data_IF_025561847220
#
_entry.id   IF_025561847220
#
_cell.length_a   1.000
_cell.length_b   1.000
_cell.length_c   1.000
_cell.angle_alpha   90.00
_cell.angle_beta   90.00
_cell.angle_gamma   90.00
#
_symmetry.space_group_name_H-M   'P 1'
#
loop_
_entity.id
_entity.type
_entity.pdbx_description
1 polymer ?
#
# COMPACT_ATOMS: atom_id res chain seq x y z
N UNK A 1 10.73 10.82 -10.73
CA UNK A 1 10.75 9.43 -11.61
C UNK A 1 9.12 9.49 -11.27
N UNK A 2 8.84 9.29 -13.01
CA UNK A 2 7.11 8.65 -12.75
C UNK A 2 7.12 7.67 -13.15
N UNK A 3 6.37 6.97 -12.46
CA UNK A 3 6.09 4.89 -12.60
C UNK A 3 4.79 4.82 -12.93
N UNK A 4 4.35 4.13 -13.79
CA UNK A 4 3.24 3.52 -14.42
C UNK A 4 3.16 2.17 -15.30
N UNK A 5 1.98 1.37 -14.50
CA UNK A 5 1.91 0.04 -15.11
C UNK A 5 1.72 0.18 -16.87
N UNK A 6 1.52 1.55 -17.06
CA UNK A 6 0.93 1.54 -19.02
C UNK A 6 2.41 2.44 -19.54
N UNK A 7 3.33 2.09 -20.45
CA UNK A 7 4.31 2.61 -20.92
C UNK A 7 3.62 3.86 -21.48
N UNK A 8 2.08 4.14 -22.08
CA UNK A 8 2.12 5.42 -22.63
C UNK A 8 1.73 6.62 -21.70
N UNK A 9 1.34 6.30 -20.15
CA UNK A 9 1.09 7.00 -19.61
C UNK A 9 2.29 7.45 -18.73
N UNK A 10 3.37 6.37 -18.33
CA UNK A 10 4.55 6.94 -18.10
C UNK A 10 5.04 7.96 -18.75
N UNK A 11 4.97 7.69 -20.41
CA UNK A 11 5.71 8.54 -21.17
C UNK A 11 4.85 10.16 -21.45
N UNK A 12 3.53 10.11 -20.86
CA UNK A 12 2.71 11.25 -21.00
C UNK A 12 3.01 12.10 -19.43
N UNK A 13 3.61 11.41 -18.49
CA UNK A 13 4.08 12.20 -17.45
C UNK A 13 5.27 12.42 -17.25
N UNK A 14 5.98 11.72 -18.38
CA UNK A 14 7.45 12.46 -18.36
C UNK A 14 7.81 13.89 -19.03
N UNK A 15 8.93 14.41 -18.58
CA UNK A 15 9.17 16.20 -19.44
C UNK A 15 9.66 15.95 -20.83
N UNK A 16 9.63 16.93 -21.45
CA UNK A 16 10.17 16.98 -23.18
C UNK A 16 11.79 16.07 -23.19
N UNK A 17 11.66 15.84 -24.05
CA UNK A 17 12.79 14.96 -23.73
C UNK A 17 13.82 14.14 -22.91
N UNK A 18 12.11 13.05 -22.17
CA UNK A 18 12.28 12.18 -21.34
C UNK A 18 12.46 10.47 -22.11
N UNK A 19 13.60 9.14 -21.03
CA UNK A 19 13.21 7.95 -21.88
C UNK A 19 12.54 7.15 -21.25
N UNK A 20 11.51 6.62 -21.27
CA UNK A 20 10.49 5.58 -20.55
C UNK A 20 11.49 4.44 -20.60
N UNK A 21 11.10 3.65 -19.45
CA UNK A 21 12.29 2.75 -19.46
C UNK A 21 11.11 1.39 -18.33
N UNK A 22 11.15 -0.27 -19.07
CA UNK A 22 10.16 -1.25 -18.44
C UNK A 22 11.15 -1.52 -17.14
N UNK A 23 10.67 -1.65 -16.00
CA UNK A 23 11.42 -2.54 -14.89
C UNK A 23 11.07 -4.12 -15.23
N UNK A 24 11.93 -4.59 -15.16
CA UNK A 24 12.52 -5.95 -15.48
C UNK A 24 12.33 -6.71 -14.68
N UNK A 25 11.25 -7.65 -14.06
CA UNK A 25 11.90 -8.44 -12.63
C UNK A 25 12.04 -10.10 -13.19
N UNK A 26 13.64 -9.93 -13.92
CA UNK A 26 13.43 -11.31 -14.41
C UNK A 26 14.80 -11.84 -13.41
N UNK A 27 15.09 -11.69 -12.04
CA UNK A 27 15.36 -12.63 -10.99
C UNK A 27 14.46 -13.16 -10.21
N UNK A 28 14.64 -12.64 -8.70
CA UNK A 28 13.77 -13.08 -7.80
C UNK A 28 12.88 -11.97 -6.94
N UNK A 29 12.28 -12.23 -7.08
CA UNK A 29 10.91 -11.31 -6.47
C UNK A 29 9.82 -11.52 -6.21
N UNK A 30 9.29 -10.61 -5.03
CA UNK A 30 7.90 -10.56 -4.65
C UNK A 30 7.22 -9.18 -5.44
N UNK A 31 5.78 -9.48 -6.43
CA UNK A 31 5.14 -8.47 -6.21
C UNK A 31 4.06 -8.87 -6.17
N UNK A 32 2.72 -7.62 -6.27
CA UNK A 32 1.43 -7.33 -6.34
C UNK A 32 0.75 -6.58 -6.88
N UNK A 33 0.03 -6.53 -7.91
CA UNK A 33 -0.58 -5.61 -8.18
C UNK A 33 -2.30 -5.39 -7.51
N UNK A 34 -2.62 -3.99 -7.59
CA UNK A 34 -3.80 -3.91 -6.81
C UNK A 34 -4.79 -3.58 -8.37
N UNK A 35 -5.75 -4.23 -8.56
CA UNK A 35 -6.87 -5.13 -9.59
C UNK A 35 -8.33 -3.90 -9.37
N UNK A 36 -8.70 -3.26 -7.77
CA UNK A 36 -9.61 -2.69 -7.70
C UNK A 36 -9.63 -1.38 -8.45
N UNK A 37 -8.45 0.05 -8.31
CA UNK A 37 -8.39 1.03 -8.25
C UNK A 37 -7.39 1.23 -8.93
N UNK A 38 -6.55 2.50 -9.28
CA UNK A 38 -5.97 2.97 -10.19
C UNK A 38 -4.34 3.82 -9.14
N UNK A 39 -5.05 3.91 -8.02
CA UNK A 39 -3.65 4.10 -7.14
C UNK A 39 -4.02 3.45 -5.42
N UNK A 40 -3.27 3.30 -4.74
CA UNK A 40 -4.01 2.42 -2.87
C UNK A 40 -4.27 2.99 -2.36
N UNK A 41 -3.73 4.42 -2.51
CA UNK A 41 -3.30 6.03 -1.79
C UNK A 41 -5.69 6.31 -1.48
N UNK A 42 -6.02 5.71 -2.95
CA UNK A 42 -7.14 6.03 -3.03
C UNK A 42 -8.87 5.10 -2.62
N UNK A 43 -7.84 3.73 -2.22
CA UNK A 43 -8.81 2.59 -1.78
C UNK A 43 -9.67 2.74 -0.77
N UNK A 44 -10.90 2.72 -1.32
CA UNK A 44 -12.07 2.90 0.23
C UNK A 44 -11.65 2.29 1.56
N UNK A 45 -11.19 1.34 1.19
CA UNK A 45 -11.10 0.84 2.64
C UNK A 45 -9.85 1.89 3.67
N UNK A 46 -9.06 2.94 3.14
CA UNK A 46 -8.38 3.97 3.69
C UNK A 46 -8.97 4.80 4.67
N UNK A 47 -10.20 5.01 4.24
CA UNK A 47 -10.99 5.95 4.75
C UNK A 47 -12.12 5.05 5.53
N UNK A 48 -12.77 3.85 5.18
CA UNK A 48 -13.09 2.97 5.90
C UNK A 48 -12.76 2.75 7.28
N UNK A 49 -11.51 2.15 7.03
CA UNK A 49 -11.16 2.02 8.40
C UNK A 49 -10.62 2.52 8.94
N UNK A 50 -10.19 3.30 8.72
CA UNK A 50 -10.06 4.98 10.08
C UNK A 50 -11.11 5.21 10.39
N UNK A 51 -11.93 5.79 9.67
CA UNK A 51 -13.38 5.80 10.31
C UNK A 51 -13.71 4.68 11.58
N UNK A 52 -13.54 3.52 10.92
CA UNK A 52 -13.84 2.16 12.32
C UNK A 52 -13.54 2.56 13.08
N UNK A 53 -11.72 2.65 12.89
CA UNK A 53 -11.26 2.59 14.39
C UNK A 53 -11.57 4.27 14.87
N UNK A 54 -11.41 5.51 14.89
CA UNK A 54 -12.38 6.34 15.52
C UNK A 54 -13.28 6.29 15.87
N UNK A 55 -14.06 5.40 15.43
CA UNK A 55 -15.39 5.29 16.47
C UNK A 55 -15.65 4.36 17.45
N UNK A 56 -14.59 3.16 17.27
CA UNK A 56 -13.97 2.31 18.26
C UNK A 56 -13.26 2.74 19.82
N UNK A 57 -12.16 3.80 18.93
CA UNK A 57 -11.30 4.17 20.17
C UNK A 57 -12.46 5.14 20.58
N UNK A 58 -13.62 6.08 20.10
CA UNK A 58 -14.32 6.25 20.68
C UNK A 58 -14.08 7.95 20.49
N UNK A 59 -15.24 8.88 21.15
CA UNK A 59 -14.45 10.26 21.63
C UNK A 59 -13.90 10.43 22.57
N UNK A 60 -13.97 9.59 23.60
CA UNK A 60 -13.01 9.38 24.75
C UNK A 60 -11.85 9.42 24.83
N UNK A 61 -11.02 8.56 23.71
CA UNK A 61 -9.48 8.94 23.22
C UNK A 61 -8.92 10.00 23.22
N UNK A 62 -9.99 10.84 22.59
CA UNK A 62 -9.79 12.27 22.08
C UNK A 62 -9.19 13.16 23.52
N UNK A 63 -10.25 12.36 24.17
CA UNK A 63 -10.26 13.16 26.05
C UNK A 63 -9.15 12.60 26.88
N UNK A 64 -8.44 11.59 26.31
CA UNK A 64 -7.97 10.73 27.33
C UNK A 64 -6.14 11.81 27.37
N UNK A 65 -5.49 11.18 28.11
CA UNK A 65 -3.72 12.16 28.43
C UNK A 65 -3.57 12.36 27.02
N UNK A 66 -2.76 13.35 26.70
CA UNK A 66 -1.61 13.04 25.98
C UNK A 66 -0.62 11.42 25.98
N UNK A 67 -0.27 11.13 26.84
CA UNK A 67 0.47 10.15 26.52
C UNK A 67 -0.17 8.93 26.03
N UNK A 68 -1.49 8.46 26.66
CA UNK A 68 -2.29 7.28 25.66
C UNK A 68 -2.75 7.73 24.11
N UNK A 69 -2.92 8.91 23.97
CA UNK A 69 -2.81 9.46 22.56
C UNK A 69 -1.28 9.00 21.71
N UNK A 70 -0.49 9.11 22.62
CA UNK A 70 0.31 9.01 21.94
C UNK A 70 0.82 7.58 21.91
N UNK A 71 0.28 6.92 22.45
CA UNK A 71 0.17 4.86 22.52
C UNK A 71 -0.04 4.68 21.33
N UNK A 72 -1.21 5.28 20.52
CA UNK A 72 -1.84 4.79 19.60
C UNK A 72 -1.53 5.55 18.15
N UNK A 73 -0.85 6.64 18.31
CA UNK A 73 -0.48 7.72 17.34
C UNK A 73 0.21 6.74 16.18
N UNK A 74 1.55 5.88 16.75
CA UNK A 74 1.99 5.39 15.64
C UNK A 74 1.20 4.65 14.42
N UNK A 75 -0.32 3.97 14.86
CA UNK A 75 -1.24 3.09 13.65
C UNK A 75 -1.52 4.02 12.50
N UNK A 76 -1.20 5.29 12.66
CA UNK A 76 -1.03 6.13 11.12
C UNK A 76 -0.21 6.04 10.64
N UNK A 77 1.43 5.87 11.26
CA UNK A 77 2.55 5.92 10.22
C UNK A 77 2.36 5.37 9.36
N UNK A 78 2.71 5.77 8.36
CA UNK A 78 3.58 4.83 7.14
C UNK A 78 4.62 3.55 7.03
N UNK A 79 4.43 2.31 6.77
CA UNK A 79 4.99 1.39 6.66
C UNK A 79 5.19 0.67 8.37
N UNK A 80 3.77 1.14 9.35
CA UNK A 80 4.74 0.16 10.30
C UNK A 80 4.75 -1.26 10.59
N UNK A 81 6.10 -2.06 11.02
CA UNK A 81 6.44 -3.22 10.95
C UNK A 81 5.32 -3.76 11.58
N UNK A 82 4.20 -5.23 11.35
CA UNK A 82 3.59 -5.91 12.25
C UNK A 82 3.82 -6.37 13.46
N UNK A 83 4.77 -6.87 13.58
CA UNK A 83 4.87 -7.15 15.30
C UNK A 83 4.87 -5.29 15.96
N UNK A 84 5.22 -4.23 15.62
CA UNK A 84 4.96 -3.11 15.80
C UNK A 84 3.38 -2.73 16.24
N UNK A 85 2.75 -2.92 14.87
CA UNK A 85 1.23 -3.17 15.18
C UNK A 85 0.86 -3.55 16.08
N UNK A 86 1.36 -4.74 16.43
CA UNK A 86 0.96 -5.99 17.38
C UNK A 86 0.87 -5.35 18.79
N UNK A 87 2.31 -4.85 19.41
CA UNK A 87 2.45 -4.07 20.08
C UNK A 87 1.74 -3.23 20.60
N UNK A 88 1.42 -1.97 19.54
CA UNK A 88 0.32 -1.43 19.78
C UNK A 88 -1.39 -1.71 20.00
N UNK A 89 -1.60 -2.71 19.50
CA UNK A 89 -2.75 -3.04 19.61
C UNK A 89 -3.18 -3.47 20.59
N UNK A 90 -2.42 -4.12 21.55
CA UNK A 90 -2.12 -4.37 22.84
C UNK A 90 -2.41 -4.13 23.64
N UNK A 91 -1.84 -2.14 23.71
CA UNK A 91 -2.30 -1.36 24.25
C UNK A 91 -3.44 -0.55 24.54
N UNK A 92 -4.12 -0.78 23.28
CA UNK A 92 -5.83 -0.36 22.75
C UNK A 92 -6.87 -1.21 23.58
N UNK A 93 -6.79 -0.94 24.57
CA UNK A 93 -7.62 -1.89 25.88
C UNK A 93 -9.69 -1.92 25.26
N UNK A 94 -9.62 -0.95 24.49
CA UNK A 94 -10.94 -1.04 23.70
C UNK A 94 -11.20 -0.76 22.62
N UNK A 95 -10.10 -1.91 22.20
CA UNK A 95 -10.23 -1.84 20.13
C UNK A 95 -10.33 -3.72 20.56
N UNK A 96 -11.63 -3.81 19.99
CA UNK A 96 -11.41 -5.50 19.58
C UNK A 96 -10.44 -5.76 18.33
N UNK A 97 -9.58 -6.13 18.23
CA UNK A 97 -8.63 -6.75 17.27
C UNK A 97 -9.43 -7.46 16.20
N UNK A 98 -9.70 -8.38 17.00
CA UNK A 98 -10.41 -9.21 16.08
C UNK A 98 -11.66 -9.07 15.06
N UNK A 99 -12.54 -7.81 15.59
CA UNK A 99 -13.31 -7.14 14.74
C UNK A 99 -12.63 -6.17 14.01
N UNK A 100 -11.62 -5.74 14.27
CA UNK A 100 -10.48 -4.61 13.69
C UNK A 100 -10.05 -4.93 12.21
N UNK A 101 -10.03 -6.72 12.21
CA UNK A 101 -8.98 -7.59 10.91
C UNK A 101 -10.38 -8.36 10.20
N UNK A 102 -11.68 -8.29 10.72
CA UNK A 102 -12.71 -8.30 9.71
C UNK A 102 -13.17 -7.27 8.89
N UNK A 103 -12.15 -5.84 8.80
CA UNK A 103 -12.83 -5.10 7.79
C UNK A 103 -11.87 -4.82 7.28
N UNK A 104 -10.63 -5.73 6.87
CA UNK A 104 -9.48 -5.59 6.37
C UNK A 104 -9.47 -6.41 5.20
N UNK A 105 -9.55 -5.77 4.12
CA UNK A 105 -10.18 -6.40 2.86
C UNK A 105 -9.43 -5.99 1.72
N UNK A 106 -8.14 -4.96 2.23
CA UNK A 106 -7.71 -4.81 0.84
C UNK A 106 -6.22 -5.56 0.17
N UNK A 107 -6.21 -6.46 1.07
CA UNK A 107 -6.12 -7.80 0.07
C UNK A 107 -6.63 -8.77 -0.79
N UNK A 108 -8.12 -8.59 -0.77
CA UNK A 108 -9.06 -8.63 -1.42
C UNK A 108 -9.07 -8.67 -3.09
N UNK A 109 -8.30 -7.22 -2.73
CA UNK A 109 -8.26 -6.12 -4.25
C UNK A 109 -6.85 -6.18 -4.49
N UNK A 110 -5.96 -7.48 -4.22
CA UNK A 110 -4.51 -7.57 -4.53
C UNK A 110 -4.77 -8.38 -5.13
N UNK A 111 -3.96 -8.59 -6.23
CA UNK A 111 -3.14 -9.80 -7.56
C UNK A 111 -1.72 -10.46 -7.23
N UNK A 112 -1.59 -11.59 -6.77
CA UNK A 112 0.38 -11.52 -6.45
C UNK A 112 0.90 -11.72 -8.32
N UNK A 113 1.95 -11.42 -8.24
CA UNK A 113 2.44 -11.04 -9.68
C UNK A 113 3.60 -12.17 -9.18
N UNK A 114 3.29 -13.40 -10.53
CA UNK A 114 4.65 -14.64 -10.36
C UNK A 114 5.66 -14.09 -11.91
N UNK A 115 5.50 -13.24 -12.29
CA UNK A 115 6.13 -13.28 -13.90
C UNK A 115 6.23 -11.63 -13.86
N UNK A 116 7.09 -10.83 -14.47
CA UNK A 116 7.06 -9.75 -14.73
C UNK A 116 5.39 -9.59 -15.95
N UNK A 117 5.56 -10.97 -16.67
CA UNK A 117 4.36 -10.73 -17.62
C UNK A 117 2.83 -10.62 -17.08
N UNK A 118 2.92 -11.07 -15.80
CA UNK A 118 1.46 -11.37 -15.52
C UNK A 118 1.07 -9.67 -14.85
N UNK A 119 1.71 -8.54 -15.21
CA UNK A 119 1.41 -7.10 -14.51
C UNK A 119 0.26 -7.10 -15.62
N UNK A 120 -0.66 -6.90 -15.03
CA UNK A 120 -1.65 -5.98 -16.02
C UNK A 120 -1.35 -4.40 -16.43
N UNK A 121 -1.32 -4.19 -17.57
CA UNK A 121 -0.62 -2.81 -18.10
C UNK A 121 -2.17 -1.53 -17.67
N UNK A 122 -3.40 -2.47 -17.61
CA UNK A 122 -4.38 -1.51 -17.31
C UNK A 122 -5.03 -1.40 -15.93
N UNK A 123 -3.95 -2.69 -14.99
CA UNK A 123 -4.29 -2.89 -13.73
C UNK A 123 -3.68 -1.52 -12.92
N UNK A 124 -3.70 -1.27 -11.89
CA UNK A 124 -2.98 -0.28 -10.26
C UNK A 124 -1.60 -0.55 -10.27
N UNK A 125 -1.80 0.02 -9.09
CA UNK A 125 -0.45 -0.05 -8.72
C UNK A 125 0.27 -0.74 -8.16
N UNK A 126 1.78 -1.06 -8.61
CA UNK A 126 2.36 -2.33 -8.47
C UNK A 126 3.41 -2.28 -6.83
N UNK A 127 3.44 -2.82 -6.55
CA UNK A 127 4.29 -3.20 -5.23
C UNK A 127 5.42 -4.42 -5.61
N UNK A 128 6.45 -4.11 -5.52
CA UNK A 128 7.32 -5.11 -5.86
C UNK A 128 8.96 -5.26 -4.81
N UNK A 129 9.51 -6.04 -4.42
CA UNK A 129 10.77 -6.48 -3.71
C UNK A 129 11.88 -6.92 -4.18
N UNK A 130 12.40 -6.78 -5.30
CA UNK A 130 13.22 -7.75 -6.22
C UNK A 130 14.66 -8.51 -5.20
N UNK A 131 14.50 -9.13 -4.99
CA UNK A 131 15.58 -9.91 -3.69
C UNK A 131 17.08 -9.99 -4.66
N UNK A 132 17.48 -9.56 -5.53
CA UNK A 132 18.42 -10.34 -6.51
C UNK A 132 18.22 -8.96 -7.39
N UNK A 133 17.79 -7.75 -7.28
CA UNK A 133 17.81 -6.30 -7.98
C UNK A 133 16.79 -6.71 -9.57
N UNK A 134 17.11 -5.57 -9.81
CA UNK A 134 15.79 -5.43 -11.43
C UNK A 134 16.90 -4.50 -12.38
N UNK A 135 16.18 -4.74 -13.69
CA UNK A 135 16.87 -3.90 -14.82
C UNK A 135 15.83 -2.77 -15.34
N UNK A 136 16.49 -2.17 -15.40
CA UNK A 136 15.40 -0.79 -16.61
C UNK A 136 15.95 -0.88 -17.97
N UNK A 137 15.07 -1.44 -18.87
CA UNK A 137 14.78 -1.62 -20.28
C UNK A 137 14.79 -0.26 -20.91
N UNK A 138 14.70 0.15 -21.70
CA UNK A 138 14.31 1.09 -22.66
C UNK A 138 13.39 0.83 -23.16
N UNK A 139 12.55 1.06 -23.14
CA UNK A 139 11.00 1.44 -24.19
C UNK A 139 11.53 1.88 -25.43
N UNK A 140 11.56 1.24 -26.45
CA UNK A 140 12.01 1.98 -27.68
C UNK A 140 10.55 3.02 -28.31
N UNK A 141 10.33 4.22 -28.11
CA UNK A 141 9.35 5.14 -28.82
C UNK A 141 9.40 5.15 -30.48
#
# INVERSE_FOLDING_TARGET
MYASPSPHLALASGADGSSAFRVDLSGQFKAAQLISNTDSKYHPECRALRRWLLRHLGQSWIEESAQARHALAPLWMPCLPAAETDEILEVARNLDTRALAEQIHYWDDIRLIEKTDDIDPEGGEIFFEPLDGYRLVPIQS
#
